data_IF_431825038716
#
_entry.id   IF_431825038716
#
_cell.length_a   1.000
_cell.length_b   1.000
_cell.length_c   1.000
_cell.angle_alpha   90.00
_cell.angle_beta   90.00
_cell.angle_gamma   90.00
#
_symmetry.space_group_name_H-M   'P 1'
#
loop_
_entity.id
_entity.type
_entity.pdbx_description
1 polymer ?
#
# COMPACT_ATOMS: atom_id res chain seq x y z
N UNK A 1 12.29 3.76 9.44
CA UNK A 1 12.55 2.50 8.60
C UNK A 1 13.86 1.26 9.46
N UNK A 2 14.80 2.10 10.22
CA UNK A 2 15.12 1.25 11.15
C UNK A 2 14.33 0.35 12.69
N UNK A 3 13.22 0.59 12.93
CA UNK A 3 12.70 0.00 14.50
C UNK A 3 11.79 -1.01 14.00
N UNK A 4 11.15 -0.64 12.53
CA UNK A 4 10.25 -2.02 12.19
C UNK A 4 11.01 -3.08 11.62
N UNK A 5 12.39 -3.16 11.79
CA UNK A 5 13.03 -4.68 11.80
C UNK A 5 13.01 -5.10 12.96
N UNK A 6 13.73 -4.28 14.01
CA UNK A 6 13.83 -4.44 15.04
C UNK A 6 13.02 -5.54 15.85
N UNK A 7 11.16 -5.55 15.52
CA UNK A 7 10.10 -6.20 16.43
C UNK A 7 10.04 -7.35 15.74
N UNK A 8 10.57 -8.06 14.76
CA UNK A 8 10.41 -9.71 14.29
C UNK A 8 11.22 -10.22 14.63
N UNK A 9 12.65 -9.81 15.45
CA UNK A 9 14.04 -10.47 15.54
C UNK A 9 14.36 -11.07 16.62
N UNK A 10 13.02 -10.33 17.72
CA UNK A 10 13.42 -10.40 19.38
C UNK A 10 12.65 -10.38 19.97
N UNK A 11 11.48 -11.90 20.20
CA UNK A 11 10.32 -12.02 21.23
C UNK A 11 10.87 -11.97 22.37
N UNK A 12 11.85 -12.26 22.54
CA UNK A 12 12.06 -12.95 24.16
C UNK A 12 13.54 -12.18 24.90
N UNK A 13 14.00 -11.00 24.23
CA UNK A 13 15.00 -10.12 24.93
C UNK A 13 14.13 -9.26 25.68
N UNK A 14 14.40 -8.65 27.08
CA UNK A 14 13.88 -7.53 27.75
C UNK A 14 14.74 -6.36 26.80
N UNK A 15 14.08 -5.70 26.73
CA UNK A 15 14.49 -4.24 26.08
C UNK A 15 15.60 -3.62 27.06
N UNK A 16 15.24 -3.54 27.77
CA UNK A 16 17.05 -3.41 29.16
C UNK A 16 18.05 -3.82 28.74
N UNK A 17 18.27 -4.94 28.32
CA UNK A 17 19.81 -5.93 27.72
C UNK A 17 19.96 -5.48 26.62
N UNK A 18 18.65 -5.28 25.57
CA UNK A 18 19.63 -4.68 24.06
C UNK A 18 20.38 -3.20 24.04
N UNK A 19 19.65 -2.69 25.09
CA UNK A 19 20.05 -0.98 25.64
C UNK A 19 21.53 -0.81 26.51
N UNK A 20 21.76 -1.94 26.72
CA UNK A 20 22.90 -1.61 28.22
C UNK A 20 23.95 -2.68 27.47
N UNK A 21 23.48 -3.82 26.61
CA UNK A 21 25.02 -4.56 25.93
C UNK A 21 25.24 -4.44 25.21
N UNK A 22 24.56 -4.21 23.49
CA UNK A 22 24.91 -3.56 22.79
C UNK A 22 26.10 -2.21 22.82
N UNK A 23 25.75 -1.18 23.24
CA UNK A 23 26.77 -0.12 23.28
C UNK A 23 28.48 -0.88 23.78
N UNK A 24 28.64 -1.61 24.73
CA UNK A 24 29.50 -2.10 25.48
C UNK A 24 30.30 -3.37 24.20
N UNK A 25 29.40 -3.94 23.51
CA UNK A 25 29.95 -4.74 22.25
C UNK A 25 30.77 -3.70 21.14
N UNK A 26 30.23 -2.74 20.84
CA UNK A 26 30.51 -1.88 19.23
C UNK A 26 31.36 -0.77 19.73
N UNK A 27 31.44 -0.56 20.90
CA UNK A 27 32.64 0.42 22.05
C UNK A 27 32.40 1.47 21.88
N UNK A 28 30.68 1.51 22.52
CA UNK A 28 30.29 3.10 22.62
C UNK A 28 30.61 3.30 24.37
N UNK A 29 30.80 4.33 24.90
CA UNK A 29 30.97 5.01 26.43
C UNK A 29 30.25 5.12 27.15
N UNK A 30 29.86 4.71 28.48
CA UNK A 30 29.12 5.05 29.24
C UNK A 30 28.24 6.40 29.20
N UNK A 31 28.97 7.55 28.75
CA UNK A 31 27.99 9.09 28.61
C UNK A 31 27.50 8.93 27.10
N UNK A 32 27.78 7.92 25.63
CA UNK A 32 26.92 8.12 24.79
C UNK A 32 25.60 7.01 24.94
N UNK A 33 25.44 6.56 26.02
CA UNK A 33 24.10 5.42 26.53
C UNK A 33 22.86 6.39 26.44
N UNK A 34 22.00 6.53 26.04
CA UNK A 34 20.37 7.06 26.08
C UNK A 34 20.32 7.22 27.57
N UNK A 35 20.45 8.71 28.16
CA UNK A 35 20.19 8.88 29.40
C UNK A 35 18.86 8.77 30.20
N UNK A 36 18.82 7.96 31.22
CA UNK A 36 17.25 7.26 31.75
C UNK A 36 16.44 8.62 31.57
N UNK A 37 16.20 9.50 31.47
CA UNK A 37 15.30 10.77 31.17
C UNK A 37 14.74 10.59 30.03
N UNK A 38 15.75 10.20 28.89
CA UNK A 38 15.32 9.72 27.33
C UNK A 38 13.68 8.42 27.73
N UNK A 39 14.27 7.64 28.10
CA UNK A 39 13.72 6.31 28.42
C UNK A 39 11.92 6.86 28.97
N UNK A 40 12.24 8.12 29.88
CA UNK A 40 11.14 8.33 30.98
C UNK A 40 10.34 9.42 30.08
N UNK A 41 10.54 9.96 28.85
CA UNK A 41 10.34 10.92 27.79
C UNK A 41 9.38 10.16 26.70
N UNK A 42 10.38 8.76 26.48
CA UNK A 42 9.91 7.86 25.20
C UNK A 42 8.76 7.11 25.82
N UNK A 43 8.54 7.24 27.50
CA UNK A 43 7.70 6.30 27.89
C UNK A 43 6.03 6.54 28.01
N UNK A 44 5.82 8.38 27.96
CA UNK A 44 4.66 9.20 28.27
C UNK A 44 3.92 9.61 27.25
N UNK A 45 4.44 9.62 26.19
CA UNK A 45 3.53 10.38 24.80
C UNK A 45 3.21 9.63 23.38
N UNK A 46 2.47 9.15 23.68
CA UNK A 46 1.75 8.52 21.88
C UNK A 46 1.76 9.74 21.52
N UNK A 47 2.48 10.00 20.21
CA UNK A 47 3.03 10.89 19.57
C UNK A 47 3.11 10.27 17.68
N UNK A 48 2.62 10.47 16.83
CA UNK A 48 1.80 11.36 15.87
C UNK A 48 3.08 11.68 15.35
N UNK A 49 3.32 11.54 13.91
CA UNK A 49 3.59 12.14 12.71
C UNK A 49 3.86 13.73 13.01
N UNK A 50 4.62 14.54 12.03
CA UNK A 50 4.75 15.73 11.46
C UNK A 50 6.26 15.45 10.63
N UNK A 51 6.33 15.86 9.58
CA UNK A 51 7.02 16.51 8.66
C UNK A 51 7.12 17.75 8.14
N UNK A 52 8.65 17.85 7.61
CA UNK A 52 8.82 18.79 6.72
C UNK A 52 10.46 19.02 6.80
N UNK A 53 10.79 18.64 5.66
CA UNK A 53 11.16 19.68 4.38
C UNK A 53 12.11 20.43 4.73
N UNK A 54 13.49 21.00 4.32
CA UNK A 54 13.44 20.66 3.32
C UNK A 54 15.62 20.63 3.36
N UNK A 55 16.07 20.54 1.92
CA UNK A 55 17.39 20.75 1.84
C UNK A 55 18.62 19.79 1.94
N UNK A 56 19.06 19.01 1.24
CA UNK A 56 20.57 18.45 0.44
C UNK A 56 20.82 17.95 1.78
N UNK A 57 21.01 16.66 1.32
CA UNK A 57 21.84 15.69 0.50
C UNK A 57 23.27 16.31 0.15
N UNK A 58 24.08 16.15 1.36
CA UNK A 58 25.42 16.44 1.71
C UNK A 58 26.21 15.64 2.21
N UNK A 59 26.74 14.40 2.15
CA UNK A 59 27.73 14.06 3.73
C UNK A 59 27.80 12.98 4.04
N UNK A 60 26.55 11.79 3.56
CA UNK A 60 27.43 10.48 3.60
C UNK A 60 28.61 10.02 2.86
N UNK A 61 29.19 9.18 3.06
CA UNK A 61 29.86 8.27 2.04
C UNK A 61 29.19 7.31 1.49
N UNK A 62 29.35 7.80 0.29
CA UNK A 62 28.50 7.66 -1.44
C UNK A 62 29.19 6.78 -1.68
N UNK A 63 28.91 5.60 -2.54
CA UNK A 63 28.91 4.71 -3.93
C UNK A 63 28.68 5.52 -4.72
N UNK A 64 29.61 6.32 -5.05
CA UNK A 64 29.37 7.11 -6.43
C UNK A 64 30.70 8.35 -5.64
N UNK A 65 31.68 7.93 -5.89
CA UNK A 65 32.88 8.87 -5.83
C UNK A 65 33.77 8.54 -7.43
N UNK A 66 33.06 9.38 -8.54
CA UNK A 66 33.92 9.32 -10.04
C UNK A 66 34.07 11.41 -10.17
N UNK A 67 34.70 11.94 -8.96
CA UNK A 67 35.60 12.77 -9.26
C UNK A 67 35.76 13.28 -10.94
N UNK A 68 35.00 13.68 -11.93
CA UNK A 68 35.50 14.42 -12.77
C UNK A 68 34.25 15.54 -13.39
N UNK A 69 34.40 16.56 -13.29
CA UNK A 69 34.23 17.76 -13.94
C UNK A 69 35.51 17.60 -14.36
N UNK A 70 35.46 17.44 -16.09
CA UNK A 70 35.90 18.82 -16.77
C UNK A 70 35.31 17.84 -18.08
N UNK A 71 34.39 18.91 -18.69
CA UNK A 71 34.27 19.20 -20.13
C UNK A 71 34.84 18.28 -20.93
N UNK A 72 34.26 17.60 -22.32
CA UNK A 72 34.36 17.89 -23.48
C UNK A 72 33.14 17.40 -24.65
N UNK A 73 32.52 17.95 -25.05
CA UNK A 73 32.05 18.06 -26.54
C UNK A 73 32.86 16.49 -27.03
N UNK A 74 31.84 16.01 -27.44
CA UNK A 74 32.41 15.24 -28.60
C UNK A 74 31.02 13.58 -29.29
N UNK A 75 30.84 14.21 -30.15
CA UNK A 75 29.66 13.13 -31.19
C UNK A 75 30.73 11.86 -30.81
N UNK A 76 29.72 10.61 -29.79
CA UNK A 76 30.27 9.23 -30.71
C UNK A 76 29.18 8.65 -30.47
N UNK A 77 28.65 7.94 -32.23
CA UNK A 77 28.11 6.89 -32.58
C UNK A 77 27.88 6.21 -31.85
N UNK A 78 25.99 5.55 -31.61
CA UNK A 78 26.03 4.48 -30.99
C UNK A 78 26.06 3.22 -32.13
N UNK A 79 26.52 2.00 -31.73
CA UNK A 79 26.84 0.90 -32.68
C UNK A 79 26.15 0.23 -31.72
N UNK A 80 25.23 -0.58 -32.79
CA UNK A 80 24.06 -1.81 -32.64
C UNK A 80 24.56 -3.09 -31.49
N UNK A 81 23.93 -3.38 -30.47
CA UNK A 81 24.04 -4.81 -29.96
C UNK A 81 24.58 -4.93 -28.75
N UNK A 82 23.95 -5.93 -28.42
CA UNK A 82 24.04 -7.04 -26.70
C UNK A 82 23.92 -6.07 -25.78
N UNK A 83 23.06 -6.65 -24.93
CA UNK A 83 22.76 -8.21 -24.54
C UNK A 83 22.30 -7.43 -22.74
N UNK A 84 20.88 -7.78 -22.34
CA UNK A 84 20.77 -8.48 -21.34
C UNK A 84 21.03 -7.67 -19.58
N UNK A 85 20.31 -6.26 -20.00
CA UNK A 85 20.51 -5.65 -18.01
C UNK A 85 19.85 -5.86 -17.54
N UNK A 86 19.58 -7.59 -17.12
CA UNK A 86 18.08 -8.48 -16.18
C UNK A 86 18.28 -7.24 -15.14
N UNK A 87 16.80 -6.25 -15.01
CA UNK A 87 16.58 -5.70 -13.84
C UNK A 87 16.13 -6.48 -12.84
N UNK A 88 17.01 -7.20 -12.10
CA UNK A 88 16.85 -7.56 -11.06
C UNK A 88 15.41 -7.34 -9.95
N UNK A 89 14.46 -7.91 -10.57
CA UNK A 89 12.83 -8.16 -9.55
C UNK A 89 13.55 -8.87 -8.90
N UNK A 90 13.37 -8.02 -6.95
CA UNK A 90 13.20 -8.71 -5.77
C UNK A 90 12.12 -9.71 -6.08
N UNK A 91 12.15 -10.78 -6.10
CA UNK A 91 11.13 -12.39 -6.05
C UNK A 91 10.75 -12.06 -4.66
N UNK A 92 9.97 -11.70 -3.74
CA UNK A 92 9.96 -11.88 -2.45
C UNK A 92 9.01 -13.15 -2.38
N UNK A 93 9.26 -13.67 -1.19
CA UNK A 93 8.39 -15.70 -0.63
C UNK A 93 6.98 -15.19 -1.10
N UNK A 94 6.63 -15.57 -2.02
CA UNK A 94 4.88 -16.01 -2.10
C UNK A 94 4.39 -17.04 -0.98
N UNK A 95 3.84 -16.97 -0.30
CA UNK A 95 2.83 -17.59 0.79
C UNK A 95 1.70 -18.52 -0.29
N UNK A 96 2.32 -19.65 -0.79
CA UNK A 96 1.06 -20.59 -1.60
C UNK A 96 -0.34 -20.85 -0.09
N UNK A 97 -1.18 -20.01 -0.86
CA UNK A 97 -2.53 -20.56 0.18
C UNK A 97 -3.16 -21.52 -0.54
N UNK A 98 -3.56 -22.65 0.08
CA UNK A 98 -4.73 -23.08 -0.37
C UNK A 98 -5.98 -22.35 -0.48
N UNK A 99 -6.27 -22.35 -1.67
CA UNK A 99 -7.75 -21.91 -2.05
C UNK A 99 -8.91 -22.70 -1.38
N UNK A 100 -8.86 -24.10 -1.29
CA UNK A 100 -10.30 -24.25 -0.34
C UNK A 100 -10.21 -23.68 1.17
N UNK A 101 -9.00 -23.34 1.75
CA UNK A 101 -8.85 -22.63 3.46
C UNK A 101 -9.74 -21.17 2.80
N UNK A 102 -9.98 -20.96 1.74
CA UNK A 102 -10.39 -19.55 1.13
C UNK A 102 -12.16 -19.47 1.02
N UNK A 103 -12.40 -20.70 1.49
CA UNK A 103 -14.08 -21.34 1.24
C UNK A 103 -14.76 -20.40 1.84
N UNK A 104 -15.60 -19.15 1.03
CA UNK A 104 -16.57 -18.30 2.09
C UNK A 104 -16.12 -17.03 1.76
N UNK A 105 -14.60 -16.89 1.95
CA UNK A 105 -13.86 -15.57 1.91
C UNK A 105 -13.61 -14.84 -0.08
N UNK A 106 -14.41 -13.96 -0.01
CA UNK A 106 -14.07 -13.22 -0.72
C UNK A 106 -14.44 -11.84 -0.84
N UNK A 107 -13.28 -11.32 -1.89
CA UNK A 107 -13.13 -9.25 -1.87
C UNK A 107 -13.36 -9.28 -3.16
N UNK A 108 -13.86 -8.34 -3.65
CA UNK A 108 -14.11 -7.55 -5.14
C UNK A 108 -13.98 -6.17 -4.89
N UNK A 109 -13.11 -5.13 -5.51
CA UNK A 109 -12.24 -4.45 -5.46
C UNK A 109 -13.31 -3.78 -6.77
N UNK A 110 -14.03 -2.37 -6.81
CA UNK A 110 -14.96 -1.46 -7.56
C UNK A 110 -14.15 -0.16 -7.75
N UNK A 111 -13.06 -0.14 -9.02
CA UNK A 111 -12.55 1.44 -9.24
C UNK A 111 -12.86 2.01 -10.62
N UNK A 112 -14.04 1.53 -10.51
CA UNK A 112 -14.97 2.20 -11.65
C UNK A 112 -15.04 3.84 -11.50
N UNK A 113 -14.67 4.80 -10.46
CA UNK A 113 -15.31 6.28 -10.42
C UNK A 113 -13.23 6.60 -10.32
N UNK A 114 -12.57 5.67 -10.47
CA UNK A 114 -10.75 5.59 -10.68
C UNK A 114 -10.52 6.72 -12.51
N UNK A 115 -10.32 7.87 -12.88
CA UNK A 115 -10.37 7.85 -14.26
C UNK A 115 -8.81 7.90 -14.49
N UNK A 116 -7.53 7.64 -13.51
CA UNK A 116 -6.07 7.83 -13.49
C UNK A 116 -5.82 6.13 -13.92
N UNK A 117 -5.17 6.37 -15.02
CA UNK A 117 -4.61 4.97 -15.18
C UNK A 117 -3.22 4.93 -14.40
N UNK A 118 -2.61 5.43 -13.84
CA UNK A 118 -1.31 5.33 -13.05
C UNK A 118 -2.30 4.41 -11.76
N UNK A 119 -3.50 5.10 -11.14
CA UNK A 119 -3.83 4.32 -10.23
C UNK A 119 -4.81 3.12 -10.60
N UNK A 120 -5.23 2.97 -11.17
CA UNK A 120 -5.29 1.74 -12.24
C UNK A 120 -4.41 0.71 -12.00
N UNK A 121 -3.46 1.24 -12.13
CA UNK A 121 -2.24 -0.07 -12.30
C UNK A 121 -1.79 -0.36 -11.20
N UNK A 122 -1.75 0.82 -10.25
CA UNK A 122 -1.11 0.81 -8.99
C UNK A 122 -2.31 -0.49 -8.01
N UNK A 123 -3.49 -0.30 -8.44
CA UNK A 123 -4.45 -1.21 -7.50
C UNK A 123 -4.56 -2.83 -8.35
N UNK A 124 -4.47 -2.40 -9.51
CA UNK A 124 -4.50 -3.83 -10.08
C UNK A 124 -3.17 -5.05 -9.72
N UNK A 125 -1.89 -4.12 -9.46
CA UNK A 125 -1.09 -5.15 -8.49
C UNK A 125 -1.32 -5.14 -7.50
N UNK A 126 -1.72 -4.04 -6.46
CA UNK A 126 -1.88 -5.04 -4.97
C UNK A 126 -3.14 -6.13 -4.91
N UNK A 127 -3.95 -5.96 -6.04
CA UNK A 127 -5.26 -6.71 -6.00
C UNK A 127 -4.88 -8.08 -6.53
N UNK A 128 -3.71 -8.29 -7.37
CA UNK A 128 -3.51 -9.51 -8.22
C UNK A 128 -2.64 -10.21 -6.77
N UNK A 129 -1.70 -9.31 -6.26
CA UNK A 129 -0.72 -9.76 -5.10
C UNK A 129 -1.26 -10.51 -3.71
N UNK A 130 -2.15 -9.53 -3.37
CA UNK A 130 -3.27 -9.89 -2.38
C UNK A 130 -4.48 -10.78 -2.34
N UNK A 131 -4.82 -11.57 -3.76
CA UNK A 131 -5.80 -12.53 -4.13
C UNK A 131 -6.98 -11.81 -3.77
N UNK A 132 -7.07 -10.79 -4.43
CA UNK A 132 -8.32 -10.18 -4.72
C UNK A 132 -9.12 -10.69 -5.69
N UNK A 133 -10.25 -11.15 -6.00
CA UNK A 133 -11.37 -11.84 -6.69
C UNK A 133 -10.91 -11.68 -7.97
N UNK A 134 -11.62 -10.10 -7.73
CA UNK A 134 -12.13 -9.84 -8.71
C UNK A 134 -12.06 -7.90 -8.74
N UNK A 135 -11.14 -7.45 -10.03
CA UNK A 135 -11.08 -6.24 -9.91
C UNK A 135 -11.99 -5.44 -10.97
N UNK A 136 -12.97 -4.70 -10.59
CA UNK A 136 -14.01 -3.91 -11.63
C UNK A 136 -13.53 -2.65 -12.23
N UNK A 137 -13.08 -1.98 -13.41
CA UNK A 137 -12.83 -0.65 -13.56
C UNK A 137 -14.13 -0.39 -14.65
N UNK A 138 -14.25 0.76 -15.13
CA UNK A 138 -15.18 1.67 -15.71
C UNK A 138 -14.96 1.36 -17.47
N UNK A 139 -13.13 1.00 -18.01
CA UNK A 139 -13.24 0.86 -18.68
C UNK A 139 -11.95 0.11 -19.23
N UNK A 140 -11.81 -0.80 -19.36
CA UNK A 140 -10.35 -1.93 -20.25
C UNK A 140 -9.85 -1.82 -20.49
N UNK A 141 -9.93 -0.72 -21.60
CA UNK A 141 -8.85 0.16 -22.65
C UNK A 141 -7.81 0.79 -22.00
N UNK A 142 -8.17 1.14 -20.85
CA UNK A 142 -7.17 1.54 -20.07
C UNK A 142 -5.82 0.77 -19.85
N UNK A 143 -6.01 -0.25 -19.66
CA UNK A 143 -5.09 -1.71 -19.37
C UNK A 143 -4.22 -1.45 -20.26
N UNK A 144 -3.95 -0.74 -21.62
CA UNK A 144 -3.20 -0.57 -22.54
C UNK A 144 -2.34 0.75 -22.30
N UNK A 145 -2.73 1.74 -21.24
CA UNK A 145 -2.52 2.94 -21.05
C UNK A 145 -0.56 2.56 -20.57
N UNK A 146 -0.02 3.42 -20.79
CA UNK A 146 1.43 3.24 -20.82
C UNK A 146 1.74 3.74 -19.32
N UNK A 147 1.11 4.44 -18.75
CA UNK A 147 1.31 4.88 -17.30
C UNK A 147 0.67 3.60 -16.07
N UNK A 148 -0.55 2.94 -16.70
CA UNK A 148 -1.26 1.58 -16.10
C UNK A 148 0.15 0.53 -15.94
N UNK A 149 0.52 0.36 -17.32
CA UNK A 149 1.57 -0.91 -17.63
C UNK A 149 3.10 -0.56 -16.43
N UNK A 150 3.01 0.68 -16.87
CA UNK A 150 4.29 0.85 -15.91
C UNK A 150 4.30 1.05 -14.43
N UNK A 151 2.87 1.05 -13.58
CA UNK A 151 2.43 0.51 -12.41
C UNK A 151 1.96 -1.07 -12.26
N UNK A 152 1.46 -1.64 -13.26
CA UNK A 152 0.97 -3.04 -12.73
C UNK A 152 2.04 -4.13 -13.06
N UNK A 153 3.15 -4.04 -13.82
CA UNK A 153 3.98 -4.40 -13.79
C UNK A 153 3.35 -5.91 -14.51
N UNK A 154 2.31 -6.14 -15.36
CA UNK A 154 1.82 -7.19 -16.16
C UNK A 154 0.85 -8.54 -15.03
N UNK A 155 0.93 -7.58 -13.91
CA UNK A 155 -0.25 -8.52 -12.66
C UNK A 155 -2.08 -7.83 -13.68
N UNK A 156 -2.37 -7.24 -14.67
CA UNK A 156 -3.38 -7.54 -15.17
C UNK A 156 -3.01 -9.25 -16.25
N UNK A 157 -2.25 -9.58 -16.35
CA UNK A 157 -2.68 -10.64 -17.28
C UNK A 157 -2.87 -12.09 -16.34
N UNK A 158 -3.13 -11.81 -14.52
CA UNK A 158 -3.38 -12.95 -13.50
C UNK A 158 -4.25 -12.28 -13.10
N UNK A 159 -4.86 -10.84 -13.04
CA UNK A 159 -5.90 -10.31 -12.27
C UNK A 159 -7.50 -10.84 -13.27
N UNK A 160 -8.76 -11.07 -12.37
CA UNK A 160 -9.59 -11.08 -13.04
C UNK A 160 -10.35 -9.62 -13.32
N UNK A 161 -10.31 -8.94 -14.39
CA UNK A 161 -10.37 -7.48 -14.55
C UNK A 161 -12.00 -7.72 -15.54
N UNK A 162 -13.35 -6.95 -15.18
CA UNK A 162 -14.21 -6.53 -15.34
C UNK A 162 -14.77 -5.33 -15.79
N UNK A 163 -15.53 -4.64 -16.64
CA UNK A 163 -15.90 -3.90 -16.72
C UNK A 163 -16.95 -3.45 -16.38
N UNK A 164 -17.37 -2.24 -15.80
CA UNK A 164 -18.62 -1.83 -15.27
C UNK A 164 -18.32 -0.09 -15.07
N UNK A 165 -18.98 0.58 -15.74
CA UNK A 165 -19.37 2.24 -16.21
C UNK A 165 -19.80 2.66 -14.99
N UNK A 166 -19.72 3.59 -14.18
CA UNK A 166 -20.45 4.38 -13.39
C UNK A 166 -21.60 4.56 -12.92
N UNK A 167 -21.77 4.75 -14.36
CA UNK A 167 -24.00 4.55 -14.30
C UNK A 167 -24.54 3.15 -14.36
N UNK A 168 -23.56 2.22 -14.50
CA UNK A 168 -23.68 0.85 -13.85
C UNK A 168 -24.00 0.57 -12.21
N UNK A 169 -22.89 1.04 -11.99
CA UNK A 169 -22.32 0.52 -10.28
C UNK A 169 -23.92 0.72 -9.98
N UNK A 170 -25.07 1.33 -9.78
CA UNK A 170 -26.33 1.12 -8.79
C UNK A 170 -26.84 -0.45 -8.52
N UNK A 171 -26.89 -1.09 -10.23
CA UNK A 171 -27.17 -2.20 -10.46
C UNK A 171 -26.11 -3.51 -10.30
N UNK A 172 -24.78 -2.88 -10.44
CA UNK A 172 -23.78 -3.79 -10.27
C UNK A 172 -24.02 -3.70 -8.46
N UNK A 173 -23.84 -2.97 -7.46
CA UNK A 173 -23.59 -3.41 -6.09
C UNK A 173 -24.84 -3.57 -5.85
N UNK A 174 -26.12 -3.39 -6.35
CA UNK A 174 -27.18 -4.59 -5.77
C UNK A 174 -27.00 -5.71 -5.86
N UNK A 175 -26.70 -6.27 -7.38
CA UNK A 175 -26.43 -8.10 -7.64
C UNK A 175 -25.55 -8.43 -6.27
N UNK A 176 -24.56 -7.49 -6.21
CA UNK A 176 -23.43 -8.51 -5.47
C UNK A 176 -24.19 -8.03 -4.06
N UNK A 177 -24.52 -7.05 -3.61
CA UNK A 177 -25.56 -7.58 -2.06
C UNK A 177 -26.59 -8.54 -2.01
N UNK A 178 -27.21 -9.06 -3.26
CA UNK A 178 -28.20 -9.81 -3.21
C UNK A 178 -27.24 -11.29 -3.31
N UNK A 179 -25.99 -11.50 -3.85
CA UNK A 179 -25.17 -12.70 -4.11
C UNK A 179 -24.85 -12.81 -2.01
N UNK A 180 -24.68 -11.96 -1.07
CA UNK A 180 -24.84 -11.88 0.04
C UNK A 180 -23.24 -11.44 0.25
N UNK A 181 -22.62 -10.65 -0.65
CA UNK A 181 -21.62 -9.38 -0.26
C UNK A 181 -22.16 -8.27 0.51
N UNK A 182 -21.09 -7.69 1.28
CA UNK A 182 -21.24 -6.37 2.21
C UNK A 182 -20.58 -5.23 1.63
N UNK A 183 -21.30 -4.44 1.16
CA UNK A 183 -20.95 -3.31 0.39
C UNK A 183 -19.82 -2.44 1.22
N UNK A 184 -18.84 -1.80 1.23
CA UNK A 184 -17.95 -1.01 1.75
C UNK A 184 -17.45 -0.12 1.00
N UNK A 185 -17.55 1.23 1.02
CA UNK A 185 -17.16 2.47 0.94
C UNK A 185 -15.62 2.82 1.10
N UNK A 186 -14.62 3.05 0.63
CA UNK A 186 -13.25 4.15 0.90
C UNK A 186 -13.93 5.51 0.91
N UNK A 187 -14.45 6.05 1.93
CA UNK A 187 -15.14 7.34 1.95
C UNK A 187 -14.69 8.00 3.44
N UNK A 188 -14.53 9.25 4.03
CA UNK A 188 -14.73 9.91 5.04
C UNK A 188 -16.15 10.08 5.13
N UNK A 189 -17.01 9.69 5.70
CA UNK A 189 -18.11 10.85 6.27
C UNK A 189 -18.25 10.53 7.94
N UNK A 190 -19.24 11.57 8.08
CA UNK A 190 -19.64 11.97 9.51
C UNK A 190 -19.59 10.36 10.28
N UNK A 191 -19.91 9.26 10.13
CA UNK A 191 -20.42 7.44 10.19
C UNK A 191 -19.72 7.07 9.68
N UNK A 192 -17.99 7.47 9.10
CA UNK A 192 -17.25 6.44 9.02
C UNK A 192 -16.80 5.64 9.73
N UNK A 193 -16.42 4.58 9.83
CA UNK A 193 -15.71 3.98 10.66
C UNK A 193 -14.05 3.82 10.28
N UNK A 194 -13.83 4.00 11.43
CA UNK A 194 -11.82 3.69 11.42
C UNK A 194 -11.42 2.87 10.76
N UNK A 195 -10.16 2.68 10.24
CA UNK A 195 -9.74 1.69 9.42
C UNK A 195 -9.02 0.86 10.71
N UNK A 196 -8.75 1.13 11.91
CA UNK A 196 -8.02 0.26 12.52
C UNK A 196 -9.15 -0.54 13.97
N UNK A 197 -10.50 -0.08 13.41
CA UNK A 197 -11.57 -0.62 14.46
C UNK A 197 -12.68 -1.07 13.61
N UNK A 198 -12.45 -1.14 12.39
CA UNK A 198 -13.38 -2.36 11.36
C UNK A 198 -13.25 -4.03 11.76
N UNK A 199 -13.93 -4.26 11.85
CA UNK A 199 -14.41 -6.09 11.12
C UNK A 199 -14.76 -6.31 9.90
N UNK A 200 -13.57 -6.56 8.90
CA UNK A 200 -14.37 -6.83 7.42
C UNK A 200 -15.29 -8.44 7.58
N UNK A 201 -16.25 -8.24 6.95
CA UNK A 201 -16.91 -9.08 6.47
C UNK A 201 -16.41 -10.29 5.57
N UNK A 202 -16.09 -11.60 5.52
CA UNK A 202 -16.05 -12.58 4.54
C UNK A 202 -15.83 -11.99 2.96
N UNK A 203 -17.51 -12.11 3.08
CA UNK A 203 -17.92 -11.35 1.82
C UNK A 203 -17.96 -9.35 1.41
N UNK A 204 -16.64 -9.00 0.94
CA UNK A 204 -16.93 -7.61 0.52
C UNK A 204 -16.84 -7.50 -0.70
N UNK A 205 -17.55 -6.18 -0.95
CA UNK A 205 -16.98 -5.33 -2.05
C UNK A 205 -16.88 -4.07 -1.70
N UNK A 206 -15.42 -3.53 -1.82
CA UNK A 206 -15.14 -2.45 -1.82
C UNK A 206 -14.95 -1.55 -3.09
N UNK A 207 -15.51 -0.61 -2.95
CA UNK A 207 -15.69 0.67 -3.74
C UNK A 207 -14.86 1.78 -3.54
N UNK A 208 -14.25 2.17 -4.30
CA UNK A 208 -13.17 2.98 -4.53
C UNK A 208 -13.76 4.52 -4.82
N UNK A 209 -13.69 5.39 -4.25
CA UNK A 209 -14.30 7.01 -4.40
C UNK A 209 -13.26 7.05 -5.44
N UNK A 210 -13.63 9.15 -6.48
CA UNK A 210 -12.96 9.38 -7.17
C UNK A 210 -11.75 9.89 -6.41
N UNK A 211 -10.50 10.68 -6.29
CA UNK A 211 -9.67 11.19 -6.02
C UNK A 211 -10.06 12.41 -5.49
N UNK A 212 -10.76 13.48 -6.38
CA UNK A 212 -10.78 14.74 -6.24
C UNK A 212 -12.53 14.82 -5.30
N UNK A 213 -13.63 13.64 -6.52
CA UNK A 213 -15.09 14.24 -5.45
C UNK A 213 -15.34 12.78 -4.71
N UNK A 214 -14.49 12.30 -4.32
CA UNK A 214 -14.60 10.86 -3.46
C UNK A 214 -15.84 9.90 -4.34
N UNK A 215 -16.49 9.42 -3.25
CA UNK A 215 -17.77 8.12 -3.91
C UNK A 215 -19.09 9.53 -3.79
N UNK A 216 -19.52 9.14 -4.81
CA UNK A 216 -21.01 10.47 -5.49
C UNK A 216 -22.12 10.50 -4.87
N UNK A 217 -22.89 11.11 -3.97
CA UNK A 217 -23.92 10.76 -2.87
C UNK A 217 -24.73 10.43 -3.53
N UNK A 218 -25.19 9.50 -4.38
CA UNK A 218 -26.05 8.91 -4.60
C UNK A 218 -25.84 7.57 -4.71
N UNK A 219 -24.56 6.92 -4.76
CA UNK A 219 -23.65 5.90 -4.51
C UNK A 219 -23.65 5.55 -3.03
N UNK A 220 -23.74 6.37 -2.03
CA UNK A 220 -23.59 6.26 -0.88
C UNK A 220 -24.83 5.70 0.16
N UNK A 221 -25.86 5.27 -0.98
CA UNK A 221 -27.10 4.52 -0.19
C UNK A 221 -26.81 3.39 -0.68
N UNK A 222 -26.09 2.83 -1.67
CA UNK A 222 -26.05 1.56 -1.98
C UNK A 222 -24.54 1.17 -1.09
N UNK A 223 -24.08 1.90 0.22
CA UNK A 223 -23.04 1.27 0.90
C UNK A 223 -23.56 0.92 2.11
N UNK A 224 -23.06 -0.31 2.59
CA UNK A 224 -22.95 -0.66 4.09
C UNK A 224 -22.26 0.11 5.41
N UNK A 225 -21.45 0.22 4.55
CA UNK A 225 -20.82 1.35 5.77
C UNK A 225 -19.42 1.83 5.10
N UNK A 226 -18.99 2.87 5.50
CA UNK A 226 -18.25 3.84 4.81
C UNK A 226 -16.89 3.08 5.91
N UNK A 227 -15.77 3.11 5.32
CA UNK A 227 -14.05 3.29 5.79
C UNK A 227 -13.54 4.08 5.61
N UNK A 228 -12.89 4.96 6.72
CA UNK A 228 -12.00 5.55 6.62
C UNK A 228 -10.42 5.68 7.24
N UNK A 229 -9.18 5.87 6.47
CA UNK A 229 -8.23 6.29 6.98
C UNK A 229 -7.66 7.07 7.66
N UNK A 230 -7.40 6.92 8.83
CA UNK A 230 -7.00 8.56 9.82
C UNK A 230 -5.67 9.05 9.47
N UNK A 231 -5.40 10.35 9.49
CA UNK A 231 -4.63 11.49 9.67
C UNK A 231 -4.59 12.13 10.20
N UNK A 232 -3.06 12.81 10.62
CA UNK A 232 -2.59 13.52 11.17
C UNK A 232 -2.05 14.74 10.61
N UNK A 233 -1.42 14.54 9.64
CA UNK A 233 -0.85 15.78 8.30
C UNK A 233 -1.82 16.91 7.51
N UNK A 234 -1.14 17.55 7.40
CA UNK A 234 -1.71 18.25 6.81
C UNK A 234 -2.62 18.51 4.67
N UNK A 235 -2.19 17.28 4.61
CA UNK A 235 -2.46 16.60 3.00
C UNK A 235 -3.65 15.96 3.26
N UNK A 236 -5.24 16.41 2.31
CA UNK A 236 -6.41 16.12 2.71
C UNK A 236 -6.32 14.93 2.51
N UNK A 237 -6.01 14.33 1.63
CA UNK A 237 -5.94 12.58 1.34
C UNK A 237 -4.78 12.10 0.78
N UNK A 238 -5.02 10.22 1.31
CA UNK A 238 -3.70 9.40 0.51
C UNK A 238 -4.62 9.92 -1.09
N UNK A 239 -3.26 8.95 -1.72
CA UNK A 239 -3.86 8.47 -2.94
C UNK A 239 -4.97 7.71 -2.86
N UNK A 240 -5.70 7.27 -3.97
CA UNK A 240 -6.56 6.60 -3.92
C UNK A 240 -6.38 4.98 -3.82
N UNK A 241 -5.12 4.94 -4.40
CA UNK A 241 -4.84 3.38 -4.58
C UNK A 241 -3.79 2.76 -3.35
N UNK A 242 -2.95 3.94 -3.02
CA UNK A 242 -2.59 3.80 -1.36
C UNK A 242 -3.84 3.31 -0.30
N UNK A 243 -4.67 4.48 -0.73
CA UNK A 243 -5.94 3.71 0.64
C UNK A 243 -6.61 2.38 0.62
N UNK A 244 -7.01 2.19 -0.81
CA UNK A 244 -7.49 1.04 -1.09
C UNK A 244 -6.52 -0.22 -0.94
N UNK A 245 -5.03 0.31 -1.05
CA UNK A 245 -4.12 -1.47 -0.57
C UNK A 245 -4.06 -0.92 0.86
N UNK A 246 -4.06 -0.17 1.72
CA UNK A 246 -4.06 -0.42 3.11
C UNK A 246 -5.83 -1.21 3.39
N UNK A 247 -6.76 -1.15 2.40
CA UNK A 247 -8.27 -1.54 3.24
C UNK A 247 -7.99 -2.92 2.53
N UNK A 248 -7.24 -3.18 1.18
CA UNK A 248 -7.12 -4.65 0.99
C UNK A 248 -6.24 -5.74 1.81
N UNK A 249 -4.81 -4.92 2.46
CA UNK A 249 -3.93 -5.46 2.52
C UNK A 249 -4.56 -6.00 4.36
N UNK A 250 -5.57 -4.81 5.27
CA UNK A 250 -6.13 -5.38 6.23
C UNK A 250 -7.07 -6.37 5.97
N UNK A 251 -7.86 -6.44 4.71
CA UNK A 251 -8.67 -7.77 5.03
C UNK A 251 -7.92 -9.08 4.87
N UNK A 252 -6.72 -9.28 3.45
CA UNK A 252 -6.01 -9.91 4.04
C UNK A 252 -5.40 -10.70 4.93
N UNK A 253 -4.65 -9.39 5.69
CA UNK A 253 -4.28 -9.71 7.10
C UNK A 253 -5.42 -10.31 8.01
N UNK A 254 -6.92 -10.21 7.97
CA UNK A 254 -7.70 -10.73 8.68
C UNK A 254 -8.19 -12.00 8.38
N UNK A 255 -7.83 -12.55 6.94
CA UNK A 255 -9.20 -13.55 6.60
C UNK A 255 -8.14 -14.82 5.50
N UNK A 256 -6.44 -13.88 5.36
CA UNK A 256 -6.29 -14.90 4.52
C UNK A 256 -4.54 -14.97 5.02
N UNK A 257 -3.95 -13.73 5.57
CA UNK A 257 -3.10 -14.16 6.57
C UNK A 257 -2.98 -15.26 7.62
N UNK A 258 -4.15 -15.45 8.40
CA UNK A 258 -4.14 -15.96 9.53
C UNK A 258 -4.36 -17.60 8.96
N UNK A 259 -4.57 -17.79 7.92
CA UNK A 259 -4.72 -19.12 7.64
C UNK A 259 -3.75 -20.08 6.65
N UNK A 260 -2.97 -18.90 6.55
CA UNK A 260 -1.40 -19.45 6.20
C UNK A 260 -0.85 -19.90 7.12
#
# INVERSE_FOLDING_TARGET
>A
MYLAIFKVLFSSIQILTVLTILPEKVGLTAQDAIMSHLLKCISMDDFACVHRDSDNLSQYPSFVFGQTQVQRHQQIHEPDGLSDMSVIQRKFNAVSVNRALLEGVSLIVVASLLDKAANLGGICRTCEVLGVEKLIVADLAKIKDRDFMALSMSSENWMNLEESRPEELPNLLLSFRNSGYVIIGAEQTTNSTPLHKIRFPSKMVLLLGNEKEGIPMHLLSYLDKTVEVLQIGHTRSLNVHVTGALLIYRFFEEFIATKT
#
